data_IF_905663221561
#
_entry.id   IF_905663221561
#
_cell.length_a   1.000
_cell.length_b   1.000
_cell.length_c   1.000
_cell.angle_alpha   90.00
_cell.angle_beta   90.00
_cell.angle_gamma   90.00
#
_symmetry.space_group_name_H-M   'P 1'
#
loop_
_entity.id
_entity.type
_entity.pdbx_description
1 polymer ?
#
# COMPACT_ATOMS: atom_id res chain seq x y z
N UNK A 1 -12.62 -43.85 66.08
CA UNK A 1 -12.38 -43.31 64.93
C UNK A 1 -12.99 -42.36 64.56
N UNK A 2 -11.67 -41.46 64.32
CA UNK A 2 -12.04 -40.15 63.60
C UNK A 2 -12.56 -39.65 62.39
N UNK A 3 -13.49 -38.82 62.80
CA UNK A 3 -14.89 -38.68 61.49
C UNK A 3 -14.02 -38.19 60.42
N UNK A 4 -13.62 -38.71 59.60
CA UNK A 4 -12.48 -37.90 58.49
C UNK A 4 -13.68 -36.82 57.91
N UNK A 5 -13.75 -35.32 58.36
CA UNK A 5 -14.81 -34.18 57.83
C UNK A 5 -14.01 -34.19 56.25
N UNK A 6 -14.63 -34.26 55.78
CA UNK A 6 -14.29 -33.52 54.16
C UNK A 6 -14.13 -32.45 54.21
N UNK A 7 -13.04 -31.81 53.72
CA UNK A 7 -12.56 -30.43 53.80
C UNK A 7 -13.24 -29.79 52.25
N UNK A 8 -14.17 -28.57 52.60
CA UNK A 8 -14.88 -28.14 51.74
C UNK A 8 -13.84 -27.07 51.07
N UNK A 9 -14.10 -27.25 49.98
CA UNK A 9 -13.04 -25.79 49.10
C UNK A 9 -14.15 -24.90 48.30
N UNK A 10 -14.10 -23.30 48.33
CA UNK A 10 -15.07 -22.69 47.86
C UNK A 10 -14.12 -22.13 46.57
N UNK A 11 -15.63 -22.15 45.46
CA UNK A 11 -15.01 -21.66 44.16
C UNK A 11 -16.01 -20.61 44.23
N UNK A 12 -15.54 -19.68 43.25
CA UNK A 12 -16.46 -18.04 42.33
C UNK A 12 -18.02 -18.56 41.93
N UNK A 13 -18.29 -17.94 42.90
CA UNK A 13 -20.26 -17.63 42.21
C UNK A 13 -20.27 -17.52 40.84
N UNK A 14 -19.44 -16.75 39.96
CA UNK A 14 -19.46 -16.53 38.81
C UNK A 14 -19.79 -17.69 37.39
N UNK A 15 -20.16 -17.14 36.89
CA UNK A 15 -19.98 -18.50 35.32
C UNK A 15 -18.87 -18.21 34.60
N UNK A 16 -18.25 -19.51 33.86
CA UNK A 16 -17.08 -19.46 33.01
C UNK A 16 -17.71 -19.35 31.82
N UNK A 17 -18.81 -19.59 31.80
CA UNK A 17 -18.81 -19.79 30.19
C UNK A 17 -19.51 -18.80 29.77
N UNK A 18 -20.31 -17.46 30.53
CA UNK A 18 -20.28 -16.03 30.53
C UNK A 18 -18.85 -15.17 30.32
N UNK A 19 -17.98 -15.36 31.12
CA UNK A 19 -16.78 -14.71 31.26
C UNK A 19 -16.09 -14.99 29.76
N UNK A 20 -16.04 -16.10 29.59
CA UNK A 20 -15.12 -16.70 28.12
C UNK A 20 -15.83 -15.79 26.87
N UNK A 21 -17.72 -15.63 27.37
CA UNK A 21 -18.41 -15.02 25.97
C UNK A 21 -17.74 -13.48 25.82
N UNK A 22 -17.98 -12.72 26.78
CA UNK A 22 -17.39 -11.70 27.56
C UNK A 22 -15.77 -11.12 26.56
N UNK A 23 -15.01 -12.37 27.01
CA UNK A 23 -13.86 -12.42 26.51
C UNK A 23 -13.24 -12.68 24.87
N UNK A 24 -14.26 -13.44 24.05
CA UNK A 24 -14.38 -13.29 22.76
C UNK A 24 -15.10 -11.98 22.03
N UNK A 25 -16.22 -11.35 22.97
CA UNK A 25 -16.21 -9.99 22.74
C UNK A 25 -15.02 -9.05 22.78
N UNK A 26 -14.32 -9.27 23.29
CA UNK A 26 -12.97 -8.32 23.64
C UNK A 26 -12.46 -8.34 21.65
N UNK A 27 -12.48 -9.24 21.48
CA UNK A 27 -11.68 -8.73 19.71
C UNK A 27 -12.81 -8.53 19.03
N UNK A 28 -14.01 -7.97 18.93
CA UNK A 28 -14.51 -7.12 18.82
C UNK A 28 -14.61 -5.46 18.26
N UNK A 29 -13.54 -5.30 19.84
CA UNK A 29 -12.89 -3.80 20.43
C UNK A 29 -13.20 -3.56 21.77
N UNK A 30 -14.01 -4.51 22.61
CA UNK A 30 -14.53 -3.93 23.64
C UNK A 30 -13.52 -4.83 24.44
N UNK A 31 -12.42 -4.72 24.87
CA UNK A 31 -11.82 -5.70 25.79
C UNK A 31 -11.84 -5.20 26.95
N UNK A 32 -11.88 -6.65 28.08
CA UNK A 32 -12.07 -5.99 29.60
C UNK A 32 -13.11 -6.55 30.29
N UNK A 33 -14.46 -6.60 29.76
CA UNK A 33 -15.79 -6.83 30.37
C UNK A 33 -15.58 -7.99 31.05
N UNK A 34 -14.80 -8.98 30.56
CA UNK A 34 -14.69 -9.93 31.38
C UNK A 34 -13.82 -10.01 33.00
N UNK A 35 -13.26 -9.22 33.00
CA UNK A 35 -12.33 -8.36 34.51
C UNK A 35 -13.44 -7.93 35.19
N UNK A 36 -14.36 -7.20 34.53
CA UNK A 36 -15.67 -6.24 35.27
C UNK A 36 -16.77 -7.35 35.58
N UNK A 37 -17.38 -8.10 34.72
CA UNK A 37 -18.09 -9.27 35.41
C UNK A 37 -17.19 -10.60 36.77
N UNK A 38 -15.58 -10.60 36.72
CA UNK A 38 -15.25 -11.10 38.24
C UNK A 38 -15.08 -10.42 38.85
N UNK A 39 -15.53 -8.70 38.74
CA UNK A 39 -14.71 -8.14 40.19
C UNK A 39 -14.05 -7.43 39.82
N UNK A 40 -12.95 -7.27 39.42
CA UNK A 40 -11.51 -6.75 38.94
C UNK A 40 -11.92 -5.44 38.27
N UNK A 41 -12.68 -4.08 38.68
CA UNK A 41 -13.20 -3.32 38.18
C UNK A 41 -11.98 -2.42 37.31
N UNK A 42 -11.15 -2.38 38.46
CA UNK A 42 -9.72 -1.38 37.70
C UNK A 42 -8.74 -2.13 36.45
N UNK A 43 -8.97 -3.01 36.55
CA UNK A 43 -8.12 -4.06 35.83
C UNK A 43 -8.96 -3.92 34.48
N UNK A 44 -10.47 -3.96 34.50
CA UNK A 44 -11.12 -4.20 33.36
C UNK A 44 -11.33 -2.26 32.66
N UNK A 45 -11.89 -1.58 33.22
CA UNK A 45 -11.37 -0.12 33.31
C UNK A 45 -9.75 0.18 32.04
N UNK A 46 -9.24 -0.43 32.89
CA UNK A 46 -7.48 -0.32 32.42
C UNK A 46 -7.36 -1.21 30.68
N UNK A 47 -8.15 -2.13 30.77
CA UNK A 47 -8.23 -2.89 29.38
C UNK A 47 -8.86 -2.14 28.38
N UNK A 48 -10.35 -1.65 28.89
CA UNK A 48 -11.29 -0.71 28.15
C UNK A 48 -10.18 -0.03 27.93
N UNK A 49 -9.82 0.94 28.19
CA UNK A 49 -9.11 2.39 27.78
C UNK A 49 -7.59 2.07 27.25
N UNK A 50 -6.72 0.66 27.16
CA UNK A 50 -5.86 0.58 26.11
C UNK A 50 -6.10 -0.77 25.48
N UNK A 51 -7.21 -0.80 25.02
CA UNK A 51 -7.85 -1.71 23.95
C UNK A 51 -7.31 -3.01 23.96
N UNK A 52 -7.36 -3.32 25.39
CA UNK A 52 -7.35 -5.30 25.74
C UNK A 52 -5.80 -5.20 26.12
N UNK A 53 -4.94 -3.95 26.24
CA UNK A 53 -3.66 -4.03 25.64
C UNK A 53 -3.16 -4.97 24.61
N UNK A 54 -3.43 -4.24 23.51
CA UNK A 54 -3.18 -4.87 21.98
C UNK A 54 -3.76 -6.19 21.70
N UNK A 55 -4.79 -7.33 21.95
CA UNK A 55 -5.07 -8.00 21.78
C UNK A 55 -4.41 -9.41 23.05
N UNK A 56 -3.54 -8.90 22.72
CA UNK A 56 -2.07 -9.73 24.15
C UNK A 56 -2.62 -10.34 25.08
N UNK A 57 -3.62 -9.16 26.44
CA UNK A 57 -3.77 -9.18 27.57
C UNK A 57 -5.09 -10.22 27.31
N UNK A 58 -5.97 -10.14 26.11
CA UNK A 58 -7.17 -11.05 25.72
C UNK A 58 -6.62 -11.80 25.73
N UNK A 59 -5.88 -12.24 24.82
CA UNK A 59 -5.35 -13.99 24.70
C UNK A 59 -4.93 -14.36 25.76
N UNK A 60 -3.91 -13.55 27.06
CA UNK A 60 -3.64 -14.24 28.33
C UNK A 60 -5.31 -14.41 28.92
N UNK A 61 -5.89 -14.31 29.05
CA UNK A 61 -7.23 -14.13 29.67
C UNK A 61 -7.95 -15.23 29.24
N UNK A 62 -7.78 -15.74 27.81
CA UNK A 62 -8.51 -17.03 27.55
C UNK A 62 -7.59 -17.42 27.45
N UNK A 63 -6.82 -17.50 27.49
CA UNK A 63 -5.98 -18.52 28.10
C UNK A 63 -5.62 -19.79 29.68
N UNK A 64 -5.78 -18.75 30.04
CA UNK A 64 -6.09 -18.50 31.81
C UNK A 64 -7.74 -19.19 32.11
N UNK A 65 -8.65 -18.54 31.27
CA UNK A 65 -9.84 -19.46 31.28
C UNK A 65 -9.99 -20.70 30.80
N UNK A 66 -9.04 -21.15 29.94
CA UNK A 66 -9.14 -22.13 29.44
C UNK A 66 -8.74 -23.29 30.10
N UNK A 67 -7.40 -23.33 30.97
CA UNK A 67 -6.68 -23.55 31.87
C UNK A 67 -7.20 -23.76 33.57
N UNK A 68 -8.17 -22.96 33.55
CA UNK A 68 -9.10 -22.74 34.78
C UNK A 68 -8.54 -22.40 35.89
N UNK A 69 -7.59 -21.33 35.57
CA UNK A 69 -6.00 -20.20 36.52
C UNK A 69 -7.10 -19.34 36.60
N UNK A 70 -7.86 -18.72 35.92
CA UNK A 70 -9.10 -17.62 36.45
C UNK A 70 -9.42 -17.14 37.58
N UNK A 71 -8.58 -16.42 38.24
CA UNK A 71 -9.36 -16.08 39.59
C UNK A 71 -10.06 -14.81 39.63
N UNK A 72 -11.46 -14.61 40.64
CA UNK A 72 -12.16 -13.70 40.94
C UNK A 72 -11.57 -12.57 41.59
N UNK A 73 -12.27 -11.52 42.35
CA UNK A 73 -11.61 -10.76 42.60
C UNK A 73 -10.95 -11.28 43.96
N UNK A 74 -11.87 -11.69 45.05
CA UNK A 74 -11.11 -12.48 45.94
C UNK A 74 -10.28 -13.64 46.00
N UNK A 75 -9.89 -14.02 44.71
CA UNK A 75 -8.93 -14.82 44.53
C UNK A 75 -9.44 -16.17 44.36
N UNK A 76 -10.77 -16.33 44.25
CA UNK A 76 -11.24 -17.50 44.00
C UNK A 76 -11.22 -17.92 42.60
N UNK A 77 -11.44 -19.35 42.08
CA UNK A 77 -11.03 -19.96 40.89
C UNK A 77 -12.24 -20.08 40.54
N UNK A 78 -12.12 -20.11 39.09
CA UNK A 78 -13.55 -20.04 37.98
C UNK A 78 -13.44 -21.36 37.51
N UNK A 79 -14.15 -22.19 37.98
CA UNK A 79 -14.53 -23.36 37.62
C UNK A 79 -15.42 -23.64 36.50
N UNK A 80 -15.33 -24.84 35.15
CA UNK A 80 -16.24 -25.58 34.72
C UNK A 80 -17.40 -26.27 35.30
N UNK A 81 -18.10 -26.53 35.08
CA UNK A 81 -19.21 -27.29 35.54
C UNK A 81 -19.33 -28.56 35.84
N UNK A 82 -17.91 -28.93 34.72
CA UNK A 82 -17.56 -30.60 34.76
C UNK A 82 -16.58 -30.05 35.39
N UNK A 83 -16.12 -29.48 35.65
CA UNK A 83 -14.57 -29.49 37.06
C UNK A 83 -15.18 -29.68 37.98
N UNK A 84 -16.27 -28.87 38.83
CA UNK A 84 -16.54 -29.07 39.75
C UNK A 84 -16.67 -30.24 40.78
N UNK A 85 -16.03 -30.59 41.83
CA UNK A 85 -15.99 -32.14 42.83
C UNK A 85 -17.09 -31.82 44.25
N UNK A 86 -17.55 -32.92 44.19
CA UNK A 86 -18.65 -33.26 45.37
C UNK A 86 -18.57 -32.41 46.83
N UNK A 87 -17.22 -31.98 46.97
CA UNK A 87 -16.21 -30.96 48.25
C UNK A 87 -16.28 -29.70 48.04
N UNK A 88 -16.56 -28.86 46.50
CA UNK A 88 -17.00 -27.63 46.21
C UNK A 88 -17.97 -27.41 46.30
N UNK A 89 -18.08 -25.27 46.73
CA UNK A 89 -19.07 -24.99 46.83
C UNK A 89 -18.91 -23.67 46.49
N UNK A 90 -19.87 -23.14 45.65
CA UNK A 90 -20.06 -21.63 45.31
C UNK A 90 -19.90 -20.64 46.58
N UNK A 91 -19.04 -19.62 46.88
CA UNK A 91 -19.00 -19.22 47.77
C UNK A 91 -20.31 -18.26 47.77
N UNK A 92 -21.01 -17.38 48.66
CA UNK A 92 -21.74 -16.32 48.21
C UNK A 92 -21.06 -15.07 48.32
N UNK A 93 -21.64 -14.27 47.47
CA UNK A 93 -20.98 -12.68 47.03
C UNK A 93 -20.73 -11.89 48.32
N UNK A 94 -19.89 -11.60 48.52
CA UNK A 94 -19.97 -10.67 49.63
C UNK A 94 -20.10 -9.19 49.27
N UNK A 95 -19.90 -8.67 47.97
CA UNK A 95 -20.08 -7.48 47.40
C UNK A 95 -20.97 -7.73 46.32
N UNK A 96 -22.05 -7.05 45.76
CA UNK A 96 -22.62 -6.72 44.88
C UNK A 96 -22.52 -6.08 43.81
N UNK A 97 -21.91 -6.10 42.87
CA UNK A 97 -21.45 -5.16 41.96
C UNK A 97 -22.88 -3.88 41.86
N UNK A 98 -22.38 -2.71 42.42
CA UNK A 98 -23.45 -1.53 42.44
C UNK A 98 -23.54 -0.94 41.04
N UNK A 99 -24.84 -1.08 40.60
CA UNK A 99 -25.54 -0.82 39.45
C UNK A 99 -24.10 0.47 39.10
N UNK A 100 -23.54 1.39 39.48
CA UNK A 100 -23.01 2.31 39.49
C UNK A 100 -21.89 1.88 38.10
N UNK A 101 -21.21 0.35 38.46
CA UNK A 101 -20.04 -0.05 37.90
C UNK A 101 -20.37 -0.37 36.57
N UNK A 102 -21.66 -1.31 36.13
CA UNK A 102 -22.24 -1.06 35.14
C UNK A 102 -22.12 0.19 34.17
N UNK A 103 -23.07 1.19 34.50
CA UNK A 103 -23.40 2.50 34.37
C UNK A 103 -22.05 2.83 33.59
N UNK A 104 -21.08 2.68 34.27
CA UNK A 104 -19.80 2.94 33.79
C UNK A 104 -18.86 2.83 32.79
N UNK A 105 -18.94 0.86 33.22
CA UNK A 105 -18.62 0.26 32.32
C UNK A 105 -19.05 0.54 31.02
N UNK A 106 -20.37 0.94 30.90
CA UNK A 106 -21.49 0.97 29.78
C UNK A 106 -21.04 2.33 29.17
N UNK A 107 -20.56 3.50 29.83
CA UNK A 107 -20.36 4.68 29.12
C UNK A 107 -19.21 4.67 28.37
N UNK A 108 -18.05 4.03 29.33
CA UNK A 108 -16.83 3.98 28.76
C UNK A 108 -16.78 2.92 26.76
N UNK A 109 -17.76 2.01 26.81
CA UNK A 109 -18.15 1.45 25.87
C UNK A 109 -18.35 2.16 24.82
N UNK A 110 -19.17 3.06 25.26
CA UNK A 110 -20.08 3.99 24.39
C UNK A 110 -19.01 4.93 23.88
N UNK A 111 -18.36 5.64 24.76
CA UNK A 111 -17.25 6.38 24.27
C UNK A 111 -16.34 6.27 23.20
N UNK A 112 -15.80 5.01 23.47
CA UNK A 112 -14.91 3.85 22.83
C UNK A 112 -15.23 3.73 21.49
N UNK A 113 -16.58 3.32 21.15
CA UNK A 113 -17.22 3.01 20.05
C UNK A 113 -17.52 4.35 19.30
N UNK A 114 -18.18 5.29 19.63
CA UNK A 114 -18.10 6.75 19.54
C UNK A 114 -16.63 7.51 18.70
N UNK A 115 -15.77 7.11 19.50
CA UNK A 115 -14.60 7.33 19.12
C UNK A 115 -14.37 6.57 17.95
N UNK A 116 -14.36 5.03 17.60
CA UNK A 116 -14.36 4.38 16.07
C UNK A 116 -15.07 5.05 15.29
N UNK A 117 -16.13 4.96 15.54
CA UNK A 117 -17.17 5.70 14.54
C UNK A 117 -16.66 6.91 13.83
N UNK A 118 -16.24 8.08 14.78
CA UNK A 118 -16.16 9.49 14.13
C UNK A 118 -14.74 8.95 13.62
N UNK A 119 -13.64 8.07 13.67
CA UNK A 119 -12.69 8.13 13.29
C UNK A 119 -12.85 7.56 11.46
N UNK A 120 -14.24 6.22 11.58
CA UNK A 120 -14.21 5.85 10.59
C UNK A 120 -15.53 6.73 9.69
N UNK A 121 -15.66 7.83 10.07
CA UNK A 121 -16.82 9.04 9.39
C UNK A 121 -15.47 9.93 8.98
N UNK A 122 -14.76 10.14 9.67
CA UNK A 122 -13.94 11.02 9.40
C UNK A 122 -12.93 10.53 8.00
N UNK A 123 -12.30 9.43 7.85
CA UNK A 123 -11.63 8.71 7.09
C UNK A 123 -12.62 8.98 6.14
N UNK A 124 -14.05 8.34 5.68
CA UNK A 124 -15.03 8.27 4.62
C UNK A 124 -15.19 9.61 4.12
N UNK A 125 -15.37 10.59 4.71
CA UNK A 125 -14.95 12.03 5.05
C UNK A 125 -14.32 12.36 3.89
N UNK A 126 -13.18 12.41 3.94
CA UNK A 126 -11.14 12.74 3.86
C UNK A 126 -11.60 11.58 2.54
N UNK A 127 -11.83 10.82 2.21
CA UNK A 127 -11.95 9.72 0.95
C UNK A 127 -13.02 10.55 -0.19
N UNK A 128 -14.39 11.03 0.63
CA UNK A 128 -14.87 11.30 -0.63
C UNK A 128 -14.69 12.52 -1.08
N UNK A 129 -13.95 13.30 0.34
CA UNK A 129 -13.28 14.88 -0.48
C UNK A 129 -12.31 14.50 -1.14
N UNK A 130 -11.45 13.51 -1.19
CA UNK A 130 -9.92 13.47 -2.13
C UNK A 130 -11.05 12.41 -3.67
N UNK A 131 -12.05 11.85 -3.26
CA UNK A 131 -13.16 11.92 -4.54
C UNK A 131 -13.43 12.93 -5.53
N UNK A 132 -14.10 14.04 -5.02
CA UNK A 132 -14.19 15.28 -4.87
C UNK A 132 -13.52 16.36 -5.61
N UNK A 133 -12.36 16.08 -4.72
CA UNK A 133 -10.85 16.92 -5.33
C UNK A 133 -10.34 16.35 -6.39
N UNK A 134 -10.22 14.94 -6.66
CA UNK A 134 -9.98 14.64 -8.21
C UNK A 134 -10.51 14.81 -9.01
N UNK A 135 -12.39 15.16 -9.03
CA UNK A 135 -13.28 15.34 -10.14
C UNK A 135 -13.71 16.67 -10.56
N UNK A 136 -13.16 17.36 -9.24
CA UNK A 136 -13.26 19.07 -9.36
C UNK A 136 -11.85 19.08 -9.74
N UNK A 137 -10.78 18.67 -10.11
CA UNK A 137 -9.26 18.93 -10.70
C UNK A 137 -9.61 18.77 -12.14
N UNK A 138 -10.15 17.64 -12.26
CA UNK A 138 -10.57 17.22 -13.51
C UNK A 138 -11.39 18.22 -14.31
N UNK A 139 -12.14 18.70 -13.69
CA UNK A 139 -12.96 19.55 -14.26
C UNK A 139 -12.82 21.10 -14.74
N UNK A 140 -11.52 21.26 -13.43
CA UNK A 140 -11.16 22.68 -13.70
C UNK A 140 -9.98 22.73 -14.55
N UNK A 141 -9.46 21.95 -15.40
CA UNK A 141 -8.52 21.61 -16.28
C UNK A 141 -8.91 21.97 -17.34
N UNK A 142 -9.63 22.49 -17.77
CA UNK A 142 -10.48 23.46 -19.43
C UNK A 142 -9.53 24.86 -18.82
N UNK A 143 -8.72 25.06 -19.77
CA UNK A 143 -7.50 26.20 -20.50
C UNK A 143 -7.74 27.64 -19.61
N UNK A 144 -6.41 27.76 -18.51
CA UNK A 144 -5.62 28.85 -18.47
C UNK A 144 -4.75 29.16 -19.34
N UNK A 145 -3.88 28.79 -20.54
CA UNK A 145 -2.98 28.79 -20.80
C UNK A 145 -2.46 30.53 -20.39
N UNK A 146 -1.78 30.25 -19.18
CA UNK A 146 -0.46 31.22 -19.60
C UNK A 146 0.21 30.89 -20.11
N UNK A 147 0.78 32.08 -21.18
CA UNK A 147 1.55 31.97 -22.09
C UNK A 147 3.09 32.43 -21.69
N UNK A 148 3.99 31.32 -21.60
CA UNK A 148 5.01 31.34 -21.09
C UNK A 148 5.56 31.40 -22.81
N UNK A 149 6.33 33.00 -23.02
CA UNK A 149 7.03 33.00 -23.90
C UNK A 149 8.52 32.50 -23.28
N UNK A 150 8.55 30.95 -23.30
CA UNK A 150 10.55 30.92 -23.63
C UNK A 150 10.79 30.46 -25.37
N UNK A 151 11.34 31.12 -25.52
CA UNK A 151 11.44 30.68 -27.26
C UNK A 151 12.56 29.61 -27.21
N UNK A 152 11.85 28.74 -28.05
CA UNK A 152 12.22 27.58 -28.19
C UNK A 152 12.95 26.44 -27.33
N UNK A 153 12.19 26.05 -26.47
CA UNK A 153 11.94 24.23 -25.96
C UNK A 153 10.98 23.52 -26.31
N UNK A 154 11.43 22.45 -26.83
CA UNK A 154 10.55 21.30 -27.24
C UNK A 154 9.54 20.85 -26.23
N UNK A 155 8.26 21.33 -27.59
CA UNK A 155 6.56 20.72 -27.03
C UNK A 155 6.62 19.14 -25.97
N UNK A 156 7.83 18.43 -25.97
CA UNK A 156 7.93 17.17 -25.80
C UNK A 156 8.62 17.28 -24.10
N UNK A 157 9.62 18.26 -23.79
CA UNK A 157 9.52 18.62 -21.94
C UNK A 157 8.47 18.10 -20.97
N UNK A 158 7.19 18.84 -21.86
CA UNK A 158 6.05 18.59 -21.38
C UNK A 158 6.05 16.78 -20.21
N UNK A 159 6.68 15.79 -21.62
CA UNK A 159 6.63 14.66 -20.78
C UNK A 159 7.65 14.50 -19.84
N UNK A 160 8.10 15.81 -19.13
CA UNK A 160 8.43 15.37 -17.98
C UNK A 160 7.91 15.47 -16.62
N UNK A 161 7.51 14.74 -16.00
CA UNK A 161 6.56 14.86 -14.77
C UNK A 161 7.28 15.17 -13.69
N UNK A 162 7.42 15.92 -12.73
CA UNK A 162 7.85 16.62 -11.75
C UNK A 162 7.26 16.86 -10.77
N UNK A 163 7.26 15.69 -9.47
CA UNK A 163 6.51 16.01 -8.06
C UNK A 163 7.34 16.26 -7.14
N UNK A 164 6.99 16.89 -6.02
CA UNK A 164 7.67 16.86 -5.08
C UNK A 164 7.10 16.64 -3.58
N UNK A 165 7.55 15.64 -2.93
CA UNK A 165 7.03 15.06 -1.63
C UNK A 165 7.81 15.80 -0.33
N UNK A 166 7.37 16.37 0.36
CA UNK A 166 7.72 16.57 1.90
C UNK A 166 7.73 15.46 2.45
N UNK A 167 8.48 15.36 3.43
CA UNK A 167 8.82 14.70 4.55
C UNK A 167 8.09 14.74 5.57
N UNK A 168 7.11 14.05 6.60
CA UNK A 168 6.43 14.43 7.23
C UNK A 168 6.83 14.36 8.64
N UNK A 169 8.23 14.22 8.42
CA UNK A 169 9.46 14.67 9.75
C UNK A 169 9.50 15.80 10.00
N UNK A 170 9.26 16.68 11.24
CA UNK A 170 9.68 17.55 11.37
C UNK A 170 11.09 18.40 12.02
N UNK A 171 11.68 19.00 11.89
CA UNK A 171 13.07 19.19 12.36
C UNK A 171 13.52 20.39 12.30
N UNK A 172 13.15 20.92 14.24
CA UNK A 172 13.12 22.66 14.55
C UNK A 172 11.99 23.32 12.75
N UNK A 173 11.45 22.94 12.76
CA UNK A 173 10.25 23.71 12.17
C UNK A 173 10.37 23.57 10.58
N UNK A 174 11.71 22.67 10.27
CA UNK A 174 12.00 22.47 8.70
C UNK A 174 11.95 20.73 8.48
N UNK A 175 11.87 20.94 7.23
CA UNK A 175 11.16 19.14 6.42
C UNK A 175 12.24 18.92 5.26
N UNK A 176 12.57 17.71 5.31
CA UNK A 176 13.19 17.37 4.27
C UNK A 176 12.43 17.27 3.12
N UNK A 177 12.45 16.96 1.65
CA UNK A 177 11.44 16.23 0.51
C UNK A 177 12.46 15.56 -0.41
N UNK A 178 11.23 15.36 -1.25
CA UNK A 178 12.04 13.91 -2.50
C UNK A 178 11.81 14.85 -3.60
N UNK A 179 12.18 15.05 -4.26
CA UNK A 179 11.81 15.53 -5.60
C UNK A 179 11.79 14.04 -6.90
N UNK A 180 10.99 13.95 -7.14
CA UNK A 180 10.29 12.54 -7.90
C UNK A 180 10.19 13.00 -9.37
N UNK A 181 11.18 12.14 -10.77
CA UNK A 181 10.92 12.97 -11.81
C UNK A 181 10.64 11.25 -12.67
N UNK A 182 9.26 11.64 -13.14
CA UNK A 182 9.04 10.98 -13.94
C UNK A 182 8.98 11.06 -15.65
N UNK A 183 9.80 10.21 -16.47
CA UNK A 183 9.75 10.28 -18.28
C UNK A 183 8.12 9.47 -18.30
N UNK A 184 7.55 10.19 -18.86
CA UNK A 184 6.28 9.99 -19.66
C UNK A 184 6.32 9.77 -20.78
N UNK A 185 7.36 10.37 -22.18
CA UNK A 185 7.65 10.08 -23.19
C UNK A 185 8.00 8.66 -23.43
N UNK A 186 7.91 8.39 -24.85
CA UNK A 186 8.30 7.41 -25.56
C UNK A 186 10.15 7.30 -25.99
N UNK A 187 10.64 8.18 -25.18
CA UNK A 187 12.29 8.11 -25.48
C UNK A 187 12.63 8.47 -24.03
N UNK A 188 14.31 8.06 -24.03
CA UNK A 188 15.04 8.32 -23.10
C UNK A 188 15.35 9.59 -22.96
N UNK A 189 15.42 10.60 -21.79
CA UNK A 189 15.71 11.74 -21.58
C UNK A 189 17.38 12.22 -20.84
N UNK A 190 17.89 12.81 -21.69
CA UNK A 190 19.44 13.08 -20.86
C UNK A 190 19.18 14.67 -21.05
N UNK A 191 18.93 14.96 -19.38
CA UNK A 191 19.22 16.37 -19.08
C UNK A 191 19.60 17.15 -17.50
N UNK A 192 19.14 18.02 -17.40
CA UNK A 192 19.17 18.72 -15.72
C UNK A 192 17.85 19.28 -15.17
N UNK A 193 17.43 19.17 -13.88
CA UNK A 193 16.62 19.68 -13.08
C UNK A 193 17.16 20.43 -12.60
N UNK A 194 16.64 21.81 -12.82
CA UNK A 194 16.86 22.56 -11.64
C UNK A 194 15.92 22.92 -10.43
N UNK A 195 15.80 22.82 -9.61
CA UNK A 195 14.69 23.16 -8.35
C UNK A 195 15.02 23.78 -7.10
N UNK A 196 14.40 24.86 -7.27
CA UNK A 196 14.71 26.40 -6.45
C UNK A 196 13.39 26.48 -5.42
N UNK A 197 13.98 26.46 -4.09
CA UNK A 197 12.96 26.63 -3.26
C UNK A 197 12.79 27.84 -2.42
N UNK A 198 11.73 28.59 -2.21
CA UNK A 198 12.03 30.23 -1.37
C UNK A 198 12.25 29.64 0.43
N UNK A 199 13.52 30.03 0.68
CA UNK A 199 14.15 29.41 2.19
C UNK A 199 15.13 28.48 1.74
N UNK A 200 15.25 28.07 0.79
CA UNK A 200 16.74 27.28 0.78
C UNK A 200 17.88 27.52 0.94
N UNK A 201 18.32 28.65 0.95
CA UNK A 201 19.54 29.56 1.01
C UNK A 201 20.70 29.41 -0.47
N UNK A 202 21.27 29.93 -0.50
CA UNK A 202 22.43 29.84 -2.07
C UNK A 202 22.30 28.46 -2.39
N UNK A 203 21.72 27.15 -1.95
CA UNK A 203 21.74 25.66 -2.57
C UNK A 203 20.95 25.57 -3.67
N UNK A 204 21.15 25.57 -4.90
CA UNK A 204 20.36 25.06 -5.36
C UNK A 204 20.54 23.78 -6.13
N UNK A 205 19.03 23.43 -5.99
CA UNK A 205 18.84 21.97 -6.16
C UNK A 205 18.84 21.55 -7.31
N UNK A 206 20.30 21.41 -7.99
CA UNK A 206 20.60 20.78 -9.46
C UNK A 206 20.63 19.21 -9.46
N UNK A 207 20.27 18.46 -10.38
CA UNK A 207 19.91 17.27 -10.39
C UNK A 207 20.15 16.30 -11.77
N UNK A 208 20.64 15.75 -12.03
CA UNK A 208 21.34 14.81 -13.27
C UNK A 208 20.62 14.10 -13.70
N UNK A 209 19.67 14.19 -14.77
CA UNK A 209 19.16 12.91 -15.58
C UNK A 209 19.48 12.08 -16.36
N UNK A 210 20.55 12.28 -16.37
CA UNK A 210 21.14 11.17 -17.19
C UNK A 210 20.96 9.71 -17.79
N UNK A 211 19.81 9.49 -18.82
CA UNK A 211 19.48 8.19 -19.14
C UNK A 211 18.37 8.05 -18.50
N UNK A 212 17.81 9.04 -18.13
CA UNK A 212 16.11 8.68 -17.69
C UNK A 212 15.35 8.10 -18.89
N UNK A 213 15.00 6.65 -18.38
CA UNK A 213 13.76 5.89 -19.37
C UNK A 213 12.50 6.06 -19.38
N UNK A 214 11.70 5.94 -20.56
CA UNK A 214 10.71 5.83 -20.50
C UNK A 214 10.20 5.22 -19.85
N UNK A 215 8.65 5.44 -18.64
CA UNK A 215 7.97 5.42 -17.75
C UNK A 215 9.06 4.99 -16.56
N UNK A 216 10.49 5.10 -16.56
CA UNK A 216 11.03 5.65 -15.29
C UNK A 216 11.15 6.69 -14.53
N UNK A 217 10.58 6.21 -13.17
CA UNK A 217 10.96 7.68 -12.08
C UNK A 217 12.26 7.23 -11.46
N UNK A 218 13.22 8.73 -10.93
CA UNK A 218 14.14 9.08 -10.88
C UNK A 218 13.79 9.70 -9.76
N UNK A 219 14.34 8.92 -8.18
CA UNK A 219 14.04 10.20 -7.15
C UNK A 219 15.50 10.49 -6.54
N UNK A 220 15.13 11.96 -6.15
CA UNK A 220 16.24 12.15 -5.80
C UNK A 220 15.76 13.38 -4.04
N UNK A 221 17.03 13.19 -3.42
CA UNK A 221 16.94 14.09 -2.02
C UNK A 221 16.82 15.51 -2.45
N UNK A 222 15.94 15.82 -1.62
CA UNK A 222 15.79 17.92 -1.79
C UNK A 222 17.04 17.98 -1.03
N UNK A 223 18.13 19.20 -1.50
CA UNK A 223 19.20 19.55 -1.06
C UNK A 223 18.95 21.00 0.01
N UNK A 224 19.63 20.41 1.50
CA UNK A 224 18.41 21.85 1.81
C UNK A 224 17.44 21.16 2.79
N UNK A 225 16.79 22.21 4.02
CA UNK A 225 15.82 22.43 4.81
C UNK A 225 14.59 23.22 4.16
N UNK A 226 13.33 22.56 4.29
CA UNK A 226 12.26 23.55 3.84
C UNK A 226 11.38 23.67 4.86
N UNK A 227 10.71 25.19 5.03
CA UNK A 227 9.34 25.27 5.65
C UNK A 227 8.33 24.60 4.60
N UNK A 228 7.38 24.37 5.84
CA UNK A 228 6.14 23.98 5.19
C UNK A 228 4.89 24.92 4.37
N UNK A 229 5.10 25.59 4.03
CA UNK A 229 4.45 26.84 3.03
C UNK A 229 6.25 27.29 2.11
N UNK A 230 6.95 26.22 2.00
CA UNK A 230 7.81 26.68 0.86
C UNK A 230 7.15 26.55 -0.79
N UNK A 231 7.59 28.01 -1.52
CA UNK A 231 7.08 27.33 -3.14
C UNK A 231 8.22 27.18 -3.82
N UNK A 232 8.25 25.78 -4.81
CA UNK A 232 9.26 25.11 -5.43
C UNK A 232 8.84 25.87 -6.84
N UNK A 233 10.09 26.54 -7.28
CA UNK A 233 10.10 26.17 -8.96
C UNK A 233 11.20 25.70 -9.56
N UNK A 234 10.29 24.74 -10.49
CA UNK A 234 11.34 23.62 -11.06
C UNK A 234 11.69 24.86 -12.33
N UNK A 235 12.77 24.08 -13.13
CA UNK A 235 13.57 24.29 -14.36
C UNK A 235 14.10 22.88 -14.89
N UNK A 236 13.43 22.49 -16.09
CA UNK A 236 14.60 21.38 -17.11
C UNK A 236 14.60 21.96 -18.47
N UNK A 237 16.27 21.18 -18.50
CA UNK A 237 16.86 21.13 -19.59
C UNK A 237 17.60 20.17 -20.01
N UNK A 238 17.55 19.49 -21.06
CA UNK A 238 17.95 18.04 -21.81
C UNK A 238 16.99 18.12 -23.08
N UNK A 239 17.32 17.05 -23.56
CA UNK A 239 16.93 16.37 -24.81
C UNK A 239 16.58 14.84 -24.97
N UNK A 240 15.63 14.74 -25.74
CA UNK A 240 14.73 13.16 -25.76
C UNK A 240 16.01 12.72 -26.67
N UNK A 241 16.37 11.35 -26.58
CA UNK A 241 17.20 10.67 -27.76
C UNK A 241 16.12 9.72 -28.20
N UNK A 242 15.34 10.52 -29.37
CA UNK A 242 14.38 10.24 -30.61
C UNK A 242 15.63 8.91 -31.15
N UNK A 243 15.60 7.53 -30.69
CA UNK A 243 15.68 6.82 -31.85
C UNK A 243 14.99 6.95 -33.22
N UNK A 244 16.13 6.51 -34.32
CA UNK A 244 15.76 6.68 -35.68
C UNK A 244 15.43 5.34 -35.81
N UNK A 245 14.05 5.22 -36.04
CA UNK A 245 13.19 3.98 -36.64
C UNK A 245 13.62 3.52 -38.29
N UNK A 246 13.65 2.29 -38.41
CA UNK A 246 13.95 1.93 -40.01
C UNK A 246 12.83 2.17 -40.94
N UNK A 247 12.81 3.10 -41.66
CA UNK A 247 12.22 3.49 -42.77
C UNK A 247 11.13 2.76 -43.67
N UNK A 248 11.86 1.53 -43.91
CA UNK A 248 11.27 0.28 -44.29
C UNK A 248 10.53 -0.33 -43.07
N UNK A 249 10.37 -0.45 -42.39
CA UNK A 249 9.72 -1.35 -41.08
C UNK A 249 8.43 -0.51 -40.82
N UNK A 250 7.16 -1.08 -41.19
CA UNK A 250 6.00 -0.23 -41.44
C UNK A 250 5.25 -0.73 -39.38
N UNK A 251 5.49 -0.86 -38.85
CA UNK A 251 4.78 -0.06 -37.39
C UNK A 251 5.22 1.04 -36.22
N UNK A 252 4.51 0.63 -35.40
CA UNK A 252 3.83 1.86 -34.63
C UNK A 252 4.01 1.42 -32.80
N UNK A 253 4.55 2.06 -32.55
CA UNK A 253 4.12 1.66 -30.91
C UNK A 253 3.11 2.67 -30.30
N UNK A 254 2.30 2.03 -30.09
CA UNK A 254 0.85 2.50 -29.64
C UNK A 254 0.96 2.32 -28.55
N UNK A 255 1.04 1.45 -27.48
CA UNK A 255 1.54 1.56 -25.76
C UNK A 255 2.54 1.25 -25.10
N UNK A 256 3.07 2.16 -24.20
CA UNK A 256 4.37 1.21 -23.55
C UNK A 256 4.14 1.33 -22.15
N UNK A 257 4.60 0.06 -21.22
CA UNK A 257 4.68 0.33 -19.65
C UNK A 257 5.99 0.42 -19.64
N UNK A 258 6.57 0.95 -18.12
CA UNK A 258 8.33 1.00 -17.95
C UNK A 258 7.85 1.36 -16.14
N UNK A 259 8.96 0.69 -15.76
CA UNK A 259 9.29 1.26 -14.53
C UNK A 259 10.26 0.31 -13.45
N UNK A 260 10.73 0.43 -12.93
CA UNK A 260 12.29 -0.63 -12.56
C UNK A 260 13.03 -1.14 -13.31
N UNK A 261 13.65 -0.81 -14.42
CA UNK A 261 14.46 -1.20 -15.68
C UNK A 261 13.77 -2.14 -16.14
N UNK A 262 12.32 -2.35 -16.07
CA UNK A 262 11.36 -3.35 -17.26
C UNK A 262 10.66 -2.18 -18.20
N UNK A 263 10.37 -2.94 -19.26
CA UNK A 263 9.62 -2.01 -20.29
C UNK A 263 9.17 -2.96 -21.27
N UNK A 264 7.25 -2.50 -21.31
CA UNK A 264 6.65 -3.53 -22.43
C UNK A 264 6.45 -2.13 -23.73
N UNK A 265 6.40 -2.62 -24.98
CA UNK A 265 5.87 -2.13 -25.96
C UNK A 265 4.91 -2.72 -26.51
N UNK A 266 3.53 -1.97 -26.71
CA UNK A 266 2.27 -2.67 -27.36
C UNK A 266 2.70 -1.71 -29.09
N UNK A 267 3.03 -3.04 -29.84
CA UNK A 267 3.30 -2.71 -31.44
C UNK A 267 2.42 -2.88 -32.53
N UNK A 268 1.90 -1.79 -32.87
CA UNK A 268 0.97 -2.26 -34.01
C UNK A 268 1.65 -2.20 -35.12
N UNK A 269 1.27 -3.53 -36.10
CA UNK A 269 1.65 -3.93 -36.87
C UNK A 269 0.43 -4.27 -38.26
N UNK A 270 0.51 -3.92 -39.74
CA UNK A 270 -0.40 -4.18 -40.44
C UNK A 270 0.21 -6.00 -40.84
N UNK A 271 1.10 -6.32 -41.04
CA UNK A 271 1.64 -7.43 -41.64
C UNK A 271 2.60 -8.40 -40.39
N UNK A 272 1.92 -9.53 -40.22
CA UNK A 272 2.40 -10.25 -38.93
C UNK A 272 3.27 -11.50 -39.33
N UNK A 273 3.81 -11.54 -40.39
CA UNK A 273 4.80 -12.19 -41.58
C UNK A 273 5.87 -12.79 -39.87
N UNK A 274 6.00 -14.20 -39.97
CA UNK A 274 7.35 -14.47 -39.02
C UNK A 274 8.71 -13.18 -39.40
N UNK A 275 8.96 -13.24 -40.69
CA UNK A 275 9.52 -11.98 -40.85
C UNK A 275 9.97 -10.91 -40.73
N UNK A 276 8.67 -10.12 -41.03
CA UNK A 276 8.26 -8.76 -40.74
C UNK A 276 8.60 -8.50 -38.86
N UNK A 277 7.94 -9.39 -38.26
CA UNK A 277 8.11 -9.86 -36.58
C UNK A 277 9.66 -10.02 -36.74
N UNK A 278 10.34 -10.70 -36.65
CA UNK A 278 11.67 -10.97 -36.15
C UNK A 278 12.67 -9.43 -36.90
N UNK A 279 11.82 -8.98 -37.78
CA UNK A 279 12.86 -7.53 -38.29
C UNK A 279 12.50 -6.24 -37.32
N UNK A 280 11.30 -6.49 -36.77
CA UNK A 280 10.93 -5.43 -35.61
C UNK A 280 11.35 -5.73 -34.86
N UNK A 281 11.21 -7.24 -34.10
CA UNK A 281 11.60 -7.24 -33.02
C UNK A 281 13.41 -7.04 -33.20
N UNK A 282 14.05 -7.32 -33.52
CA UNK A 282 15.77 -7.32 -33.75
C UNK A 282 15.98 -5.75 -33.89
N UNK A 283 15.21 -4.83 -34.61
CA UNK A 283 15.92 -3.38 -34.60
C UNK A 283 15.11 -2.55 -32.83
N UNK A 284 14.14 -2.85 -32.54
CA UNK A 284 13.57 -2.73 -31.32
C UNK A 284 14.57 -3.34 -30.32
N UNK A 285 14.76 -4.34 -30.46
CA UNK A 285 16.11 -5.13 -29.57
C UNK A 285 17.26 -3.83 -29.32
N UNK A 286 18.20 -3.82 -30.66
CA UNK A 286 18.91 -2.81 -30.69
C UNK A 286 18.74 -1.51 -30.06
N UNK A 287 17.91 -1.09 -30.36
CA UNK A 287 17.40 0.40 -29.88
C UNK A 287 17.03 -0.27 -28.28
N UNK A 288 16.21 -0.76 -27.61
CA UNK A 288 15.62 -0.35 -26.62
C UNK A 288 16.69 -1.83 -25.35
N UNK A 289 16.68 -2.60 -26.09
CA UNK A 289 17.82 -3.75 -24.90
C UNK A 289 18.76 -3.37 -24.29
N UNK A 290 19.43 -2.59 -24.19
CA UNK A 290 20.89 -1.99 -23.81
C UNK A 290 20.54 -0.88 -23.00
N UNK A 291 19.43 -0.58 -22.21
CA UNK A 291 18.95 0.53 -21.47
C UNK A 291 18.04 -0.51 -20.38
N UNK A 292 17.16 -1.48 -20.35
CA UNK A 292 16.35 -1.94 -19.37
C UNK A 292 16.93 -3.69 -19.45
N UNK A 293 16.71 -3.95 -17.77
CA UNK A 293 16.96 -5.68 -17.42
C UNK A 293 15.85 -6.06 -18.13
N UNK A 294 14.58 -5.95 -18.38
CA UNK A 294 13.47 -6.86 -19.08
C UNK A 294 13.00 -5.83 -20.03
N UNK A 295 12.75 -6.64 -21.12
CA UNK A 295 12.27 -5.91 -22.60
C UNK A 295 11.42 -6.94 -22.95
N UNK A 296 9.93 -5.67 -23.30
CA UNK A 296 8.73 -7.14 -23.86
C UNK A 296 8.24 -6.00 -25.04
N UNK A 297 8.20 -6.96 -25.88
CA UNK A 297 7.42 -6.29 -27.25
C UNK A 297 6.30 -7.46 -27.24
N UNK A 298 5.54 -6.29 -27.59
CA UNK A 298 3.80 -7.14 -27.63
C UNK A 298 3.32 -6.50 -29.21
N UNK A 299 2.84 -7.64 -30.19
CA UNK A 299 2.33 -7.13 -31.58
C UNK A 299 1.00 -7.41 -31.81
N UNK A 300 0.32 -6.23 -32.14
CA UNK A 300 -1.21 -6.20 -31.42
C UNK A 300 -1.76 -5.78 -33.21
N UNK A 301 -3.00 -5.88 -32.87
CA UNK A 301 -3.73 -5.67 -33.88
C UNK A 301 -4.61 -4.07 -34.24
N UNK A 302 -4.93 -4.00 -32.58
CA UNK A 302 -5.41 -2.70 -31.70
C UNK A 302 -4.23 -1.74 -31.86
N UNK A 303 -4.89 -0.38 -32.53
CA UNK A 303 -4.19 0.89 -32.60
C UNK A 303 -4.56 1.65 -31.15
N UNK A 304 -5.81 2.07 -30.77
CA UNK A 304 -6.09 2.47 -29.37
C UNK A 304 -6.17 1.45 -28.22
N UNK A 305 -5.28 2.07 -27.44
CA UNK A 305 -5.25 1.24 -25.86
C UNK A 305 -5.42 0.01 -25.70
N UNK A 306 -4.28 -0.87 -26.40
CA UNK A 306 -4.71 -2.42 -26.56
C UNK A 306 -4.36 -2.63 -25.23
N UNK A 307 -5.14 -3.46 -24.92
CA UNK A 307 -4.68 -4.78 -23.48
C UNK A 307 -3.87 -5.77 -24.12
N UNK A 308 -3.74 -6.83 -22.75
CA UNK A 308 -2.29 -7.81 -22.92
C UNK A 308 -3.05 -9.05 -23.82
N UNK A 309 -4.11 -9.01 -23.71
CA UNK A 309 -5.04 -10.19 -24.15
C UNK A 309 -4.73 -10.00 -26.04
N UNK A 310 -5.27 -8.41 -26.36
CA UNK A 310 -4.84 -8.24 -27.58
C UNK A 310 -3.29 -8.41 -28.62
N UNK A 311 -2.41 -9.14 -27.61
CA UNK A 311 -1.10 -9.76 -28.40
C UNK A 311 -1.22 -11.01 -28.81
N UNK A 312 -0.62 -10.82 -30.11
CA UNK A 312 -0.75 -12.09 -31.55
C UNK A 312 0.62 -12.66 -31.16
N UNK A 313 1.78 -11.64 -30.99
CA UNK A 313 2.67 -12.02 -30.79
C UNK A 313 3.69 -11.56 -29.65
N UNK A 314 4.77 -12.09 -29.06
CA UNK A 314 5.45 -11.03 -27.91
C UNK A 314 7.00 -11.59 -28.53
N UNK A 315 7.95 -10.95 -28.45
CA UNK A 315 9.71 -11.04 -27.83
C UNK A 315 9.87 -10.30 -26.91
N UNK A 316 10.36 -11.15 -25.83
CA UNK A 316 11.08 -10.81 -24.34
C UNK A 316 12.47 -11.05 -24.60
N UNK A 317 13.12 -10.26 -23.20
CA UNK A 317 14.42 -10.34 -22.45
C UNK A 317 13.94 -10.54 -21.66
N UNK A 318 13.89 -11.80 -20.70
CA UNK A 318 13.10 -12.38 -19.20
C UNK A 318 14.59 -12.83 -18.54
N UNK A 319 15.86 -12.40 -18.15
CA UNK A 319 16.58 -12.83 -17.48
C UNK A 319 16.11 -13.99 -17.01
N UNK A 320 15.17 -14.11 -15.80
CA UNK A 320 14.95 -15.30 -15.12
C UNK A 320 13.79 -16.01 -15.46
N UNK A 321 12.95 -15.47 -16.71
CA UNK A 321 12.74 -16.85 -17.73
C UNK A 321 13.36 -17.06 -18.56
N UNK A 322 13.67 -18.64 -18.45
CA UNK A 322 14.88 -19.43 -19.80
C UNK A 322 13.65 -19.54 -20.56
N UNK A 323 12.31 -20.18 -20.40
CA UNK A 323 11.62 -20.95 -21.49
C UNK A 323 10.90 -18.98 -22.77
N UNK A 324 11.35 -18.06 -22.24
CA UNK A 324 10.94 -16.80 -23.14
C UNK A 324 12.06 -15.86 -23.17
N UNK A 325 13.33 -16.08 -22.78
CA UNK A 325 14.41 -15.32 -22.53
C UNK A 325 14.64 -15.19 -24.39
N UNK A 326 15.17 -13.90 -24.96
CA UNK A 326 15.04 -13.62 -26.20
C UNK A 326 14.88 -14.48 -26.93
N UNK A 327 13.44 -14.95 -27.29
CA UNK A 327 12.34 -15.56 -28.08
C UNK A 327 11.39 -14.60 -28.26
N UNK A 328 11.10 -14.80 -29.56
CA UNK A 328 9.94 -14.22 -30.57
C UNK A 328 8.81 -15.21 -30.43
N UNK A 329 7.38 -15.14 -29.73
CA UNK A 329 6.33 -15.97 -29.69
C UNK A 329 5.42 -15.84 -30.42
N UNK A 330 4.26 -16.63 -30.77
CA UNK A 330 2.90 -16.36 -31.03
C UNK A 330 2.17 -17.42 -30.16
N UNK A 331 1.17 -16.05 -30.03
CA UNK A 331 0.15 -17.06 -28.68
C UNK A 331 -1.09 -17.25 -29.40
N UNK A 332 -1.82 -18.77 -29.17
CA UNK A 332 -2.64 -19.21 -29.54
C UNK A 332 -4.06 -18.47 -28.92
N UNK A 333 -5.24 -18.62 -29.33
CA UNK A 333 -6.66 -18.19 -28.65
C UNK A 333 -6.98 -18.32 -27.21
N UNK A 334 -6.07 -18.48 -26.59
CA UNK A 334 -6.36 -18.78 -25.11
C UNK A 334 -5.47 -18.03 -24.22
N UNK A 335 -4.38 -17.09 -24.87
CA UNK A 335 -3.47 -16.34 -24.62
C UNK A 335 -1.86 -17.50 -24.38
N UNK A 336 -1.76 -18.69 -24.51
CA UNK A 336 -0.61 -19.43 -23.76
C UNK A 336 0.70 -19.66 -25.61
N UNK A 337 1.97 -19.43 -25.22
CA UNK A 337 2.51 -19.84 -26.11
C UNK A 337 2.33 -20.87 -27.32
N UNK A 338 1.84 -20.55 -28.31
CA UNK A 338 1.81 -21.32 -29.69
C UNK A 338 2.79 -21.68 -29.80
N UNK A 339 3.69 -21.29 -30.87
CA UNK A 339 4.73 -21.63 -31.25
C UNK A 339 5.87 -20.79 -31.22
N UNK A 340 7.61 -21.10 -31.03
CA UNK A 340 8.77 -20.27 -31.41
C UNK A 340 8.89 -19.53 -32.55
N UNK A 341 8.85 -18.31 -33.00
CA UNK A 341 8.98 -17.76 -34.08
C UNK A 341 10.05 -17.56 -34.42
N UNK A 342 10.83 -17.18 -33.92
CA UNK A 342 12.41 -16.96 -33.55
C UNK A 342 13.31 -17.19 -32.79
N UNK A 343 14.68 -16.99 -32.41
CA UNK A 343 15.47 -16.73 -31.15
C UNK A 343 16.51 -15.46 -31.23
N UNK A 344 16.12 -14.37 -31.40
CA UNK A 344 16.86 -13.26 -31.50
C UNK A 344 17.97 -13.02 -30.53
N UNK A 345 19.26 -12.96 -30.67
CA UNK A 345 20.69 -12.47 -29.55
C UNK A 345 20.33 -11.29 -28.81
#
# INVERSE_FOLDING_TARGET
MEENKEKIYYVSSKNKTIALLLTLLGFVGVAGLQRIYVGRYLLGFVYIFTCGLFFIGTIYDIIQLCYEKFKDADGYPLYSKSSMKRNYRHRKLTKNPSIIHWSIAFICVLLVMGFYAFRITTTIKYAQQLEQKTESTEIKEETKSVKIENENVDEDLNKIVIEIELDQVLIEGKRKFLVNVNNTSNYPFDGVLHVNAKGMGALEGLYDLKNLQPGQTKTFIGKGDVDEFTTFRTSIQGNFKKQQKDTNLSYQIVKQYGGNGMMTYFVYVKDFSDANLTAISTEMYKNYSGKVHDLEIRFTKVQNNPSLDDSLAMYSIHPMNKALNHKLVWFNKSGDVERVIATIP
#
